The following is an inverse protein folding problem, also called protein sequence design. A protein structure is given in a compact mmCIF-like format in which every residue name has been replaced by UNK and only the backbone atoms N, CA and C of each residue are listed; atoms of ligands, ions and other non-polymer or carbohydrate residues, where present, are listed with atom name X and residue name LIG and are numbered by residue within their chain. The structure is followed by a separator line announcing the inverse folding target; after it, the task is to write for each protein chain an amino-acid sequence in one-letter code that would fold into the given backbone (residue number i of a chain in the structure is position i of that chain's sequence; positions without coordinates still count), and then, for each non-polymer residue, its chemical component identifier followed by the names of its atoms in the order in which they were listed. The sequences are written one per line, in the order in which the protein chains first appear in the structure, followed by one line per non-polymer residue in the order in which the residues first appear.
data_IF_346068477301
#
_entry.id   IF_346068477301
#
_cell.length_a   1.000
_cell.length_b   1.000
_cell.length_c   1.000
_cell.angle_alpha   90.00
_cell.angle_beta   90.00
_cell.angle_gamma   90.00
#
_symmetry.space_group_name_H-M   'P 1'
#
loop_
_entity.id
_entity.type
_entity.pdbx_description
1 polymer ?
#
# COMPACT_ATOMS: atom_id res chain seq x y z
N UNK A 1 15.00 -13.90 10.88
CA UNK A 1 13.98 -13.43 10.32
C UNK A 1 12.82 -14.08 9.92
N UNK A 2 11.58 -13.49 10.63
CA UNK A 2 10.47 -14.46 10.17
C UNK A 2 10.40 -14.04 8.67
N UNK A 3 10.85 -14.99 7.27
CA UNK A 3 10.30 -14.65 5.88
C UNK A 3 8.33 -14.77 6.32
N UNK A 4 7.80 -13.75 5.57
CA UNK A 4 6.54 -13.81 5.41
C UNK A 4 6.03 -14.79 4.05
N UNK A 5 5.04 -16.14 4.48
CA UNK A 5 4.91 -16.71 3.74
C UNK A 5 4.06 -16.45 2.40
N UNK A 6 3.60 -16.53 1.82
CA UNK A 6 2.74 -16.20 0.46
C UNK A 6 1.29 -15.90 0.95
N UNK A 7 1.28 -17.36 1.87
CA UNK A 7 -0.57 -16.93 2.69
C UNK A 7 -0.70 -15.99 3.27
N UNK A 8 0.50 -15.13 4.49
CA UNK A 8 0.62 -14.01 4.92
C UNK A 8 0.18 -12.70 4.03
N UNK A 9 1.21 -12.80 3.28
CA UNK A 9 0.87 -11.36 2.56
C UNK A 9 -0.04 -11.49 1.38
N UNK A 10 -1.18 -12.21 1.29
CA UNK A 10 -2.41 -12.87 0.61
C UNK A 10 -3.41 -11.67 1.61
N UNK A 11 -3.46 -12.68 2.61
CA UNK A 11 -4.26 -12.00 3.76
C UNK A 11 -3.83 -10.64 4.32
N UNK A 12 -2.29 -10.09 4.27
CA UNK A 12 -2.41 -8.75 4.24
C UNK A 12 -2.43 -7.57 3.05
N UNK A 13 -2.19 -8.27 1.80
CA UNK A 13 -3.12 -7.04 0.85
C UNK A 13 -4.75 -7.43 0.70
N UNK A 14 -5.09 -8.57 1.19
CA UNK A 14 -6.55 -9.07 1.43
C UNK A 14 -7.09 -7.65 2.66
N UNK A 15 -6.51 -7.73 3.47
CA UNK A 15 -6.85 -7.01 4.80
C UNK A 15 -6.62 -5.14 4.19
N UNK A 16 -5.62 -4.99 4.08
CA UNK A 16 -5.36 -3.62 3.30
C UNK A 16 -6.49 -2.78 2.30
N UNK A 17 -6.75 -3.97 1.21
CA UNK A 17 -7.41 -3.56 0.29
C UNK A 17 -9.20 -3.31 0.83
N UNK A 18 -9.51 -4.08 1.86
CA UNK A 18 -10.69 -4.28 2.45
C UNK A 18 -10.69 -2.43 3.43
N UNK A 19 -9.60 -2.38 4.21
CA UNK A 19 -9.26 -1.11 4.52
C UNK A 19 -9.28 0.24 3.75
N UNK A 20 -8.77 0.00 2.79
CA UNK A 20 -8.18 1.11 1.31
C UNK A 20 -8.67 0.51 0.22
N UNK A 21 -10.03 0.42 -0.04
CA UNK A 21 -10.61 -0.05 -1.78
C UNK A 21 -9.96 0.85 -2.82
N UNK A 22 -9.31 2.46 -2.08
CA UNK A 22 -9.28 3.41 -3.20
C UNK A 22 -8.29 3.07 -3.73
N UNK A 23 -6.88 2.69 -3.07
CA UNK A 23 -5.77 2.27 -2.53
C UNK A 23 -5.20 1.03 -3.47
N UNK A 24 -4.28 0.39 -4.61
CA UNK A 24 -3.87 -0.46 -4.79
C UNK A 24 -2.66 -1.14 -4.34
N UNK A 25 -2.52 -2.03 -4.00
CA UNK A 25 -1.10 -2.26 -3.15
C UNK A 25 -0.38 -3.76 -3.56
N UNK A 26 0.22 -3.09 -3.51
CA UNK A 26 1.68 -4.21 -4.34
C UNK A 26 2.23 -4.69 -3.04
N UNK A 27 3.19 -5.63 -3.54
CA UNK A 27 4.35 -6.20 -2.75
C UNK A 27 5.45 -7.05 -4.22
N UNK A 28 7.10 -5.87 -3.45
CA UNK A 28 8.07 -6.05 -4.77
C UNK A 28 8.87 -7.61 -4.30
N UNK A 29 8.98 -7.98 -5.38
CA UNK A 29 9.89 -9.51 -4.79
C UNK A 29 11.38 -9.27 -4.05
N UNK A 30 11.72 -8.00 -3.53
CA UNK A 30 12.78 -7.55 -2.68
C UNK A 30 11.54 -7.91 -1.07
N UNK A 31 10.69 -7.92 -0.67
CA UNK A 31 10.00 -8.13 -0.03
C UNK A 31 9.51 -6.76 0.60
N UNK A 32 9.59 -5.72 -0.35
CA UNK A 32 8.98 -3.84 0.23
C UNK A 32 7.20 -4.21 -0.34
N UNK A 33 6.47 -3.55 0.63
CA UNK A 33 5.20 -3.10 0.30
C UNK A 33 5.00 -1.51 -0.32
N UNK A 34 3.96 -1.65 -1.61
CA UNK A 34 3.91 -0.25 -2.07
C UNK A 34 2.65 0.29 -1.69
N UNK A 35 1.97 1.43 -1.50
CA UNK A 35 0.61 1.43 -2.04
C UNK A 35 0.56 2.56 -2.74
N UNK A 36 -0.55 2.60 -3.79
CA UNK A 36 -0.46 3.80 -4.55
C UNK A 36 -2.13 3.91 -4.51
N UNK A 37 -2.35 5.29 -4.38
CA UNK A 37 -4.08 5.87 -4.61
C UNK A 37 -4.49 5.44 -6.23
N UNK A 38 -5.62 5.11 -6.29
CA UNK A 38 -6.40 5.13 -8.29
C UNK A 38 -7.04 6.07 -8.18
N UNK A 39 -7.75 6.59 -9.58
CA UNK A 39 -7.18 6.13 -10.39
C UNK A 39 -5.92 6.73 -11.01
N UNK A 40 -4.97 6.29 -11.69
CA UNK A 40 -3.97 7.61 -12.68
C UNK A 40 -4.28 7.54 -13.74
N UNK A 41 -5.07 9.04 -13.99
CA UNK A 41 -4.96 9.46 -14.99
C UNK A 41 -3.55 9.76 -15.61
N UNK A 42 -3.23 9.63 -16.18
CA UNK A 42 -1.34 9.48 -16.66
C UNK A 42 -0.61 11.36 -16.67
N UNK A 43 -2.07 12.28 -16.04
CA UNK A 43 -1.54 13.67 -15.37
C UNK A 43 -1.42 13.50 -14.13
N UNK A 44 -1.28 12.73 -13.44
CA UNK A 44 -1.70 12.49 -11.53
C UNK A 44 -0.37 12.29 -11.02
N UNK A 45 0.61 11.81 -12.34
CA UNK A 45 1.66 10.83 -11.65
C UNK A 45 2.76 11.99 -11.03
N UNK A 46 2.48 12.81 -11.59
CA UNK A 46 3.63 14.31 -10.62
C UNK A 46 2.99 14.70 -9.17
N UNK A 47 2.04 13.92 -8.60
CA UNK A 47 1.34 14.04 -7.34
C UNK A 47 1.08 13.17 -6.55
N UNK A 48 0.96 11.99 -6.86
CA UNK A 48 0.86 10.79 -6.45
C UNK A 48 1.40 10.66 -5.10
N UNK A 49 0.51 10.04 -4.07
CA UNK A 49 0.39 9.64 -2.92
C UNK A 49 0.60 8.07 -3.26
N UNK A 50 2.22 8.19 -3.33
CA UNK A 50 2.84 7.06 -3.15
C UNK A 50 3.39 6.46 -2.00
N UNK A 51 3.25 5.75 -1.27
CA UNK A 51 3.80 5.19 0.14
C UNK A 51 4.84 3.86 0.02
N UNK A 52 5.88 3.34 0.56
CA UNK A 52 6.55 2.20 0.64
C UNK A 52 6.73 2.39 1.90
N UNK A 53 7.04 1.00 2.27
CA UNK A 53 7.31 0.35 3.48
C UNK A 53 8.17 -0.88 3.13
N UNK A 54 8.14 -1.73 4.89
CA UNK A 54 9.02 -2.40 4.77
C UNK A 54 7.96 -3.85 5.31
N UNK A 55 6.88 -3.38 5.86
CA UNK A 55 5.79 -4.61 6.62
C UNK A 55 4.87 -3.79 5.84
N UNK A 56 3.43 -4.50 5.69
CA UNK A 56 1.91 -4.24 5.56
C UNK A 56 1.64 -3.14 6.35
N UNK A 57 2.07 -3.65 7.95
CA UNK A 57 1.26 -2.41 9.36
C UNK A 57 1.75 -0.91 8.91
N UNK A 58 2.97 -1.24 8.54
CA UNK A 58 3.59 0.09 8.21
C UNK A 58 2.91 1.23 7.30
N UNK A 59 2.73 0.22 6.15
CA UNK A 59 1.92 0.71 4.83
C UNK A 59 0.99 1.00 5.16
N UNK A 60 0.16 0.24 6.03
CA UNK A 60 -1.06 0.60 6.76
C UNK A 60 -1.21 1.81 7.33
N UNK A 61 -0.29 2.30 8.35
CA UNK A 61 0.04 3.73 8.79
C UNK A 61 0.05 4.62 7.92
N UNK A 62 0.65 4.67 7.10
CA UNK A 62 1.78 5.81 5.89
C UNK A 62 0.40 6.03 5.09
N UNK A 63 -0.54 4.93 4.65
CA UNK A 63 -1.96 5.09 4.23
C UNK A 63 -2.70 5.97 4.68
N UNK A 64 -3.09 5.61 6.05
CA UNK A 64 -3.97 6.59 6.79
C UNK A 64 -3.66 7.51 6.88
N UNK A 65 -1.96 7.94 6.92
CA UNK A 65 -1.52 9.25 7.18
C UNK A 65 -1.53 10.82 5.55
N UNK A 66 -1.47 9.34 4.55
CA UNK A 66 -2.01 10.13 3.44
C UNK A 66 -3.64 10.86 3.69
N UNK A 67 -4.75 9.44 4.14
CA UNK A 67 -5.59 9.78 3.82
C UNK A 67 -6.23 10.90 4.68
N UNK A 68 -5.63 10.93 5.81
CA UNK A 68 -5.68 12.82 6.50
C UNK A 68 -5.18 13.45 6.31
N UNK A 69 -4.56 13.45 5.82
CA UNK A 69 -3.40 14.60 5.07
C UNK A 69 -4.37 15.09 3.91
N UNK A 70 -5.04 14.52 2.87
CA UNK A 70 -6.00 14.78 2.09
C UNK A 70 -7.16 14.78 2.27
N UNK A 71 -7.92 15.27 3.26
CA UNK A 71 -9.22 15.51 4.04
C UNK A 71 -9.02 16.77 4.40
#
# INVERSE_FOLDING_TARGET
MKTMTPDDVQQAKEKLRAEFPKWNIIRTDTGKWWGTRGPLTREDLSGVADVSADTPDELAEAIRKVIRDDG
#
